data_IF_593311504652
#
_entry.id   IF_593311504652
#
_cell.length_a   1.000
_cell.length_b   1.000
_cell.length_c   1.000
_cell.angle_alpha   90.00
_cell.angle_beta   90.00
_cell.angle_gamma   90.00
#
_symmetry.space_group_name_H-M   'P 1'
#
loop_
_entity.id
_entity.type
_entity.pdbx_description
1 polymer ?
#
# COMPACT_ATOMS: atom_id res chain seq x y z
N UNK A 1 16.60 32.01 4.86
CA UNK A 1 17.50 31.68 3.91
C UNK A 1 16.85 31.53 2.47
N UNK A 2 17.93 31.71 1.38
CA UNK A 2 17.61 31.23 -0.34
C UNK A 2 18.70 30.26 -0.57
N UNK A 3 17.94 29.21 -1.33
CA UNK A 3 18.30 27.92 -1.60
C UNK A 3 19.36 28.19 -2.93
N UNK A 4 19.93 28.44 -3.27
CA UNK A 4 21.15 28.88 -4.20
C UNK A 4 21.77 27.78 -5.47
N UNK A 5 21.55 26.73 -4.88
CA UNK A 5 22.26 25.79 -6.20
C UNK A 5 23.10 24.79 -4.97
N UNK A 6 23.41 24.20 -6.27
CA UNK A 6 24.79 22.75 -5.95
C UNK A 6 26.06 22.55 -6.64
N UNK A 7 26.57 22.93 -5.58
CA UNK A 7 28.39 22.95 -6.37
C UNK A 7 29.26 21.79 -5.74
N UNK A 8 29.95 21.01 -7.39
CA UNK A 8 30.30 19.71 -7.04
C UNK A 8 31.76 20.39 -6.68
N UNK A 9 32.26 19.93 -5.80
CA UNK A 9 34.05 20.08 -5.52
C UNK A 9 34.38 18.43 -5.45
N UNK A 10 35.87 18.74 -5.18
CA UNK A 10 36.88 17.51 -4.86
C UNK A 10 35.99 16.88 -3.70
N UNK A 11 35.60 17.91 -2.71
CA UNK A 11 35.07 17.28 -1.44
C UNK A 11 33.44 16.51 -1.30
N UNK A 12 33.22 16.67 -2.79
CA UNK A 12 31.55 15.77 -2.84
C UNK A 12 31.12 17.29 -3.22
N UNK A 13 29.36 16.84 -3.04
CA UNK A 13 28.68 18.13 -3.59
C UNK A 13 28.38 18.26 -2.29
N UNK A 14 28.07 20.16 -2.47
CA UNK A 14 27.48 20.80 -1.22
C UNK A 14 26.37 21.87 -1.80
N UNK A 15 25.18 21.95 -0.84
CA UNK A 15 24.71 22.70 -1.05
C UNK A 15 24.70 23.69 -0.95
N UNK A 16 24.25 24.97 -1.34
CA UNK A 16 24.87 26.89 -1.27
C UNK A 16 23.64 27.08 -0.84
N UNK A 17 23.75 28.21 0.29
CA UNK A 17 22.61 28.71 0.24
C UNK A 17 22.92 30.58 0.63
N UNK A 18 22.05 31.56 0.37
CA UNK A 18 22.41 32.39 0.47
C UNK A 18 21.43 33.26 2.21
N UNK A 19 21.79 33.63 2.83
CA UNK A 19 21.21 34.50 4.27
C UNK A 19 20.65 35.72 3.24
N UNK A 20 19.25 35.92 3.72
CA UNK A 20 18.72 37.31 3.16
C UNK A 20 18.82 38.34 3.64
N UNK A 21 19.03 38.34 5.03
CA UNK A 21 19.25 39.60 6.06
C UNK A 21 21.02 40.21 5.79
N UNK A 22 22.06 39.32 5.40
CA UNK A 22 23.06 39.81 5.16
C UNK A 22 23.84 39.33 4.01
N UNK A 23 23.20 39.16 2.91
CA UNK A 23 23.73 38.19 1.86
C UNK A 23 24.76 37.03 2.02
N UNK A 24 25.46 36.99 3.02
CA UNK A 24 26.54 36.14 3.26
C UNK A 24 26.03 34.85 2.73
N UNK A 25 27.04 33.99 2.01
CA UNK A 25 26.76 32.88 1.28
C UNK A 25 27.87 31.72 2.43
N UNK A 26 26.98 30.51 2.70
CA UNK A 26 27.88 29.59 3.17
C UNK A 26 27.21 27.97 2.15
N UNK A 27 27.87 27.32 2.53
CA UNK A 27 27.64 25.74 1.92
C UNK A 27 27.71 24.60 3.25
N UNK A 28 26.98 24.01 3.09
CA UNK A 28 26.38 22.46 4.12
C UNK A 28 27.17 21.33 2.78
N UNK A 29 27.58 20.51 3.53
CA UNK A 29 28.24 19.18 2.43
C UNK A 29 26.76 18.41 2.21
N UNK A 30 25.99 18.01 1.55
CA UNK A 30 25.24 17.18 1.36
C UNK A 30 25.58 15.79 1.40
N UNK A 31 25.71 15.57 2.45
CA UNK A 31 25.97 14.22 2.97
C UNK A 31 24.95 13.34 1.77
N UNK A 32 25.48 12.71 1.65
CA UNK A 32 25.00 11.59 0.41
C UNK A 32 24.89 10.31 1.45
N UNK A 33 23.83 10.25 1.52
CA UNK A 33 23.57 8.92 2.64
C UNK A 33 23.46 8.05 1.29
N UNK A 34 24.19 7.20 0.97
CA UNK A 34 24.33 5.94 0.01
C UNK A 34 23.58 5.35 0.90
N UNK A 35 21.96 5.61 0.61
CA UNK A 35 21.23 4.39 0.90
C UNK A 35 21.76 3.01 -0.16
N UNK A 36 22.33 2.48 0.54
CA UNK A 36 22.99 0.75 -0.16
C UNK A 36 21.78 0.93 -0.84
N UNK A 37 21.03 0.71 -2.20
CA UNK A 37 20.59 0.24 -2.60
C UNK A 37 20.45 -1.71 -2.07
N UNK A 38 19.72 -1.53 -1.35
CA UNK A 38 19.34 -3.30 -0.74
C UNK A 38 19.34 -4.48 -1.92
N UNK A 39 20.61 -4.73 -1.92
CA UNK A 39 21.12 -5.28 -2.80
C UNK A 39 19.81 -6.82 -3.56
N UNK A 40 20.39 -6.76 -4.99
CA UNK A 40 18.99 -7.58 -5.40
C UNK A 40 17.86 -8.03 -5.35
N UNK A 41 16.81 -7.22 -5.13
CA UNK A 41 15.11 -7.26 -5.63
C UNK A 41 15.24 -7.22 -6.78
N UNK A 42 15.02 -8.15 -7.60
CA UNK A 42 14.20 -7.82 -8.78
C UNK A 42 13.90 -6.87 -9.25
N UNK A 43 13.63 -6.03 -10.26
CA UNK A 43 12.91 -5.14 -10.74
C UNK A 43 11.23 -4.99 -10.26
N UNK A 44 10.98 -4.58 -9.37
CA UNK A 44 9.12 -5.18 -9.25
C UNK A 44 8.78 -6.39 -8.24
N UNK A 45 9.61 -6.99 -7.92
CA UNK A 45 9.20 -8.11 -6.85
C UNK A 45 9.20 -7.91 -5.71
N UNK A 46 7.99 -8.10 -4.65
CA UNK A 46 8.09 -7.49 -3.56
C UNK A 46 8.36 -8.40 -2.69
N UNK A 47 8.24 -9.66 -2.88
CA UNK A 47 7.49 -10.47 -1.90
C UNK A 47 8.09 -12.14 -2.26
N UNK A 48 8.46 -13.31 -1.89
CA UNK A 48 7.86 -14.34 -2.13
C UNK A 48 8.41 -15.46 -0.98
N UNK A 49 7.07 -15.98 -0.69
CA UNK A 49 6.96 -17.11 0.67
C UNK A 49 6.00 -18.65 -0.52
N UNK A 50 6.64 -19.59 0.70
CA UNK A 50 6.12 -20.87 0.14
C UNK A 50 5.00 -21.22 1.23
N UNK A 51 4.16 -21.80 1.02
CA UNK A 51 3.35 -22.72 1.70
C UNK A 51 3.36 -24.37 1.72
N UNK A 52 2.84 -24.90 2.58
CA UNK A 52 2.33 -26.45 2.67
C UNK A 52 0.69 -26.55 2.47
N UNK A 53 0.07 -25.20 2.70
CA UNK A 53 -1.26 -25.72 2.59
C UNK A 53 -1.72 -24.57 2.31
N UNK A 54 -3.32 -24.85 1.66
CA UNK A 54 -3.94 -22.98 1.70
C UNK A 54 -3.66 -22.13 2.25
N UNK A 55 -3.00 -20.75 1.95
CA UNK A 55 -3.46 -19.57 2.34
C UNK A 55 -3.84 -18.69 2.10
N UNK A 56 -4.89 -17.58 3.42
CA UNK A 56 -5.83 -16.69 2.96
C UNK A 56 -5.10 -15.46 3.32
N UNK A 57 -5.15 -14.79 2.71
CA UNK A 57 -4.43 -13.17 1.99
C UNK A 57 -5.05 -12.72 1.94
N UNK A 58 -4.88 -11.60 3.57
CA UNK A 58 -6.30 -10.30 4.00
C UNK A 58 -5.20 -9.03 3.04
N UNK A 59 -5.82 -8.28 2.31
CA UNK A 59 -5.36 -7.28 1.93
C UNK A 59 -5.97 -5.98 1.96
N UNK A 60 -5.48 -5.26 3.04
CA UNK A 60 -5.91 -4.56 3.79
C UNK A 60 -5.51 -2.88 3.32
N UNK A 61 -6.12 -2.11 2.78
CA UNK A 61 -5.81 -0.93 2.04
C UNK A 61 -6.75 0.20 2.98
N UNK A 62 -6.45 1.56 2.70
CA UNK A 62 -7.55 2.80 2.89
C UNK A 62 -8.01 2.36 4.34
N UNK A 63 -7.31 2.19 4.91
CA UNK A 63 -7.69 2.37 6.62
C UNK A 63 -7.65 3.38 7.70
N UNK A 64 -6.98 4.47 7.29
CA UNK A 64 -7.23 5.82 7.25
C UNK A 64 -7.33 5.77 9.05
N UNK A 65 -6.21 5.18 9.97
CA UNK A 65 -6.69 5.66 11.03
C UNK A 65 -6.39 7.04 11.56
N UNK A 66 -7.62 7.31 12.40
CA UNK A 66 -7.72 8.83 13.24
C UNK A 66 -8.35 9.70 12.67
N UNK A 67 -9.15 9.25 11.08
CA UNK A 67 -10.18 9.83 10.15
C UNK A 67 -11.23 10.12 11.05
N UNK A 68 -11.98 10.85 10.96
CA UNK A 68 -13.08 11.05 11.76
C UNK A 68 -14.15 9.94 10.94
N UNK A 69 -14.14 9.79 10.13
CA UNK A 69 -15.39 8.59 9.80
C UNK A 69 -14.64 6.85 9.76
N UNK A 70 -13.40 6.88 10.53
CA UNK A 70 -12.90 5.58 10.82
C UNK A 70 -13.49 4.86 10.97
N UNK A 71 -13.98 3.42 10.76
CA UNK A 71 -14.82 2.51 10.93
C UNK A 71 -13.49 1.27 12.00
N UNK A 72 -13.28 1.62 13.04
CA UNK A 72 -12.28 1.01 14.19
C UNK A 72 -13.22 -0.13 14.43
N UNK A 73 -14.20 -0.40 14.42
CA UNK A 73 -15.12 -1.74 14.46
C UNK A 73 -14.92 -2.74 13.33
N UNK A 74 -15.33 -2.25 12.19
CA UNK A 74 -14.24 -3.40 11.07
C UNK A 74 -13.23 -3.53 10.76
N UNK A 75 -12.07 -2.60 11.41
CA UNK A 75 -10.92 -2.91 11.40
C UNK A 75 -10.46 -4.07 12.17
N UNK A 76 -11.23 -3.87 13.54
CA UNK A 76 -11.26 -4.93 14.46
C UNK A 76 -11.24 -5.92 14.11
N UNK A 77 -12.13 -6.16 13.47
CA UNK A 77 -13.22 -7.69 12.79
C UNK A 77 -12.15 -8.16 12.00
N UNK A 78 -11.29 -7.40 11.06
CA UNK A 78 -10.17 -7.78 9.83
C UNK A 78 -9.44 -8.52 10.95
N UNK A 79 -8.57 -7.66 11.87
CA UNK A 79 -7.78 -8.07 12.68
C UNK A 79 -7.78 -9.30 13.35
N UNK A 80 -9.20 -9.20 13.92
CA UNK A 80 -9.79 -10.84 14.69
C UNK A 80 -9.60 -11.46 13.63
N UNK A 81 -9.84 -11.66 12.54
CA UNK A 81 -10.29 -12.81 11.69
C UNK A 81 -8.87 -13.21 10.92
N UNK A 82 -7.85 -12.76 11.27
CA UNK A 82 -6.63 -12.53 10.69
C UNK A 82 -5.61 -13.31 11.97
N UNK A 83 -6.16 -13.08 13.08
CA UNK A 83 -5.82 -13.75 14.55
C UNK A 83 -6.05 -14.99 14.46
N UNK A 84 -6.99 -15.60 14.28
CA UNK A 84 -7.87 -16.62 14.67
C UNK A 84 -7.51 -17.67 13.78
N UNK A 85 -7.27 -17.26 12.52
CA UNK A 85 -6.77 -18.11 11.16
C UNK A 85 -5.56 -18.29 11.13
N UNK A 86 -4.56 -19.55 11.32
CA UNK A 86 -3.10 -19.65 11.44
C UNK A 86 -2.59 -19.83 10.09
N UNK A 87 -3.52 -20.06 9.12
CA UNK A 87 -3.37 -19.78 8.02
C UNK A 87 -3.68 -18.48 7.15
N UNK A 88 -4.06 -17.88 7.64
CA UNK A 88 -3.79 -16.00 7.48
C UNK A 88 -2.12 -15.86 7.68
N UNK A 89 -2.61 -14.95 6.29
CA UNK A 89 -1.84 -13.44 6.22
C UNK A 89 -2.64 -12.09 5.84
N UNK A 90 -1.41 -11.30 6.10
CA UNK A 90 -1.85 -10.18 5.70
C UNK A 90 -1.25 -8.92 4.98
N UNK A 91 -1.47 -8.07 4.22
CA UNK A 91 -0.49 -7.18 3.63
C UNK A 91 -1.07 -5.46 4.26
N UNK A 92 -0.40 -4.26 3.84
CA UNK A 92 -0.96 -3.25 3.65
C UNK A 92 -0.88 -2.92 2.98
N UNK A 93 -1.91 -1.72 2.53
CA UNK A 93 -1.77 -1.45 0.86
C UNK A 93 -1.66 -0.38 0.86
N UNK A 94 -1.29 0.75 1.35
CA UNK A 94 -1.33 2.47 1.39
C UNK A 94 -2.42 2.42 2.25
N UNK A 95 -2.55 4.32 2.82
CA UNK A 95 -3.53 4.80 3.20
C UNK A 95 -3.55 4.53 4.43
N UNK A 96 -2.80 4.09 5.07
CA UNK A 96 -3.00 3.25 6.60
C UNK A 96 -3.44 4.24 7.64
N UNK A 97 -2.52 5.68 7.71
CA UNK A 97 -2.80 6.94 8.78
C UNK A 97 -3.74 7.82 7.70
N UNK A 98 -4.89 8.54 8.17
CA UNK A 98 -5.66 9.64 7.48
C UNK A 98 -4.03 10.69 7.39
N UNK A 99 -3.38 10.94 8.61
CA UNK A 99 -2.55 11.96 8.48
C UNK A 99 -2.39 13.19 7.90
N UNK A 100 -3.16 14.24 8.92
CA UNK A 100 -3.20 15.51 8.17
C UNK A 100 -2.16 16.39 9.05
N UNK A 101 -1.24 16.47 8.48
CA UNK A 101 -0.05 17.52 9.00
C UNK A 101 -1.04 18.58 9.73
N UNK A 102 0.12 19.77 10.58
CA UNK A 102 -0.68 20.96 10.76
C UNK A 102 0.28 21.98 10.04
N UNK A 103 -0.86 22.82 9.25
CA UNK A 103 -0.82 23.85 7.91
C UNK A 103 -0.83 23.08 6.49
N UNK A 104 -1.34 21.92 6.54
CA UNK A 104 -2.14 21.29 5.44
C UNK A 104 -3.24 21.51 4.79
N UNK A 105 -3.20 22.36 3.84
CA UNK A 105 -4.54 22.56 2.78
C UNK A 105 -5.72 22.12 3.08
N UNK A 106 -5.77 20.95 3.90
CA UNK A 106 -7.10 20.09 3.77
C UNK A 106 -7.42 20.47 5.60
N UNK A 107 -8.48 20.55 5.16
CA UNK A 107 -9.00 20.47 6.54
C UNK A 107 -8.73 20.12 7.98
N UNK A 108 -8.12 20.51 9.11
CA UNK A 108 -7.79 19.78 9.78
C UNK A 108 -8.79 18.82 10.98
N UNK A 109 -10.33 19.24 10.92
CA UNK A 109 -11.75 18.77 10.99
C UNK A 109 -11.39 17.30 10.81
N UNK A 110 -10.70 16.72 9.72
CA UNK A 110 -10.98 15.26 8.98
C UNK A 110 -10.19 14.30 9.61
N UNK A 111 -9.86 14.87 10.74
CA UNK A 111 -9.13 13.53 11.65
C UNK A 111 -9.92 13.96 13.21
N UNK A 112 -9.65 12.94 13.86
CA UNK A 112 -10.06 13.34 15.67
C UNK A 112 -8.67 12.99 16.48
N UNK A 113 -7.78 12.37 15.99
CA UNK A 113 -6.28 11.96 16.49
C UNK A 113 -5.18 13.10 15.77
N UNK A 114 -3.95 12.86 16.85
CA UNK A 114 -3.63 13.85 16.14
C UNK A 114 -2.34 12.51 14.94
N UNK A 115 -1.59 13.15 14.23
CA UNK A 115 -0.83 11.86 13.53
C UNK A 115 0.56 11.39 14.58
N UNK A 116 0.72 11.30 15.48
CA UNK A 116 1.84 10.54 16.32
C UNK A 116 0.88 9.37 17.15
N UNK A 117 -0.50 9.74 17.58
CA UNK A 117 -1.60 8.45 18.33
C UNK A 117 -2.29 7.79 17.19
N UNK A 118 -2.31 8.22 15.87
CA UNK A 118 -2.50 7.65 14.69
C UNK A 118 -1.26 6.57 14.29
N UNK A 119 -0.16 6.45 14.37
CA UNK A 119 0.82 5.66 14.50
C UNK A 119 0.94 5.14 15.30
N UNK A 120 0.90 5.31 16.71
CA UNK A 120 0.94 4.50 18.38
C UNK A 120 -0.57 3.18 18.11
N UNK A 121 -1.57 4.10 17.42
CA UNK A 121 -2.82 3.12 17.48
C UNK A 121 -2.90 1.96 16.32
N UNK A 122 -1.81 2.53 15.54
CA UNK A 122 -1.95 1.42 14.32
C UNK A 122 -0.74 0.44 14.90
N UNK A 123 0.61 0.96 15.51
CA UNK A 123 1.18 -0.39 15.74
C UNK A 123 0.47 -1.11 16.78
N UNK A 124 0.01 -0.90 18.10
CA UNK A 124 -0.32 -1.08 19.31
C UNK A 124 -1.50 -2.49 18.65
N UNK A 125 -2.44 -1.67 17.30
CA UNK A 125 -3.54 -2.80 16.95
C UNK A 125 -2.66 -3.79 16.16
N UNK A 126 -1.43 -3.76 15.79
CA UNK A 126 -1.64 -4.61 14.57
C UNK A 126 -0.09 -5.65 15.11
N UNK A 127 0.12 -5.46 16.56
CA UNK A 127 1.24 -6.00 17.08
C UNK A 127 1.07 -7.65 17.09
N UNK A 128 -0.48 -7.80 17.37
CA UNK A 128 -0.67 -9.12 17.91
C UNK A 128 -0.49 -10.11 16.58
N UNK A 129 -0.54 -9.85 15.60
CA UNK A 129 -0.67 -9.79 13.91
C UNK A 129 0.62 -9.85 13.53
N UNK A 130 1.54 -9.22 13.80
CA UNK A 130 2.67 -8.94 12.86
C UNK A 130 3.23 -9.76 12.25
N UNK A 131 3.38 -11.27 13.14
CA UNK A 131 4.17 -12.56 12.44
C UNK A 131 3.30 -12.98 11.39
N UNK A 132 2.10 -12.18 10.90
CA UNK A 132 1.38 -12.60 9.66
C UNK A 132 1.54 -11.78 8.72
N UNK A 133 2.54 -10.72 9.01
CA UNK A 133 2.39 -9.81 7.81
C UNK A 133 3.65 -10.42 6.61
N UNK A 134 3.07 -10.15 5.79
CA UNK A 134 3.87 -10.57 4.00
C UNK A 134 4.30 -9.25 3.59
N UNK A 135 3.94 -7.74 4.07
CA UNK A 135 4.55 -6.34 3.97
C UNK A 135 3.61 -5.03 3.99
N UNK A 136 4.51 -3.98 4.64
CA UNK A 136 3.45 -2.45 4.29
C UNK A 136 3.99 -1.75 3.49
N UNK A 137 2.81 -1.51 2.71
CA UNK A 137 3.37 0.06 2.04
C UNK A 137 2.49 1.05 2.01
N UNK A 138 2.95 2.19 1.88
CA UNK A 138 2.15 3.57 2.26
C UNK A 138 1.55 3.77 0.99
N UNK A 139 0.63 4.94 0.97
CA UNK A 139 -0.47 5.13 -0.57
C UNK A 139 -0.14 7.24 0.22
N UNK A 140 -1.06 7.45 -0.19
CA UNK A 140 -0.92 9.22 -0.69
C UNK A 140 -1.08 9.74 0.78
N UNK A 141 -2.18 9.23 1.50
CA UNK A 141 -2.28 10.08 2.79
C UNK A 141 -1.10 9.90 3.59
N UNK A 142 -0.52 8.70 4.16
CA UNK A 142 0.91 8.74 4.63
C UNK A 142 2.19 9.13 4.22
N UNK A 143 2.09 7.99 3.01
CA UNK A 143 3.78 8.33 2.85
C UNK A 143 4.12 9.57 2.08
N UNK A 144 2.96 9.80 0.83
CA UNK A 144 3.57 11.02 0.16
C UNK A 144 3.39 11.75 1.10
N UNK A 145 2.30 12.30 2.12
CA UNK A 145 1.98 13.23 2.62
C UNK A 145 3.42 13.75 4.12
N UNK A 146 3.94 12.71 4.42
CA UNK A 146 4.98 12.44 5.49
C UNK A 146 6.66 12.53 4.30
N UNK A 147 6.44 12.40 3.66
CA UNK A 147 7.72 12.03 2.23
C UNK A 147 7.90 13.68 2.06
N UNK A 148 6.58 14.21 1.35
CA UNK A 148 6.09 15.74 0.78
C UNK A 148 6.79 17.06 2.20
N UNK A 149 6.36 16.49 3.15
CA UNK A 149 6.71 17.68 4.28
C UNK A 149 8.10 17.60 4.69
N UNK A 150 8.22 16.37 5.64
CA UNK A 150 9.55 16.20 6.34
C UNK A 150 10.58 15.83 5.88
N UNK A 151 10.54 15.05 4.37
CA UNK A 151 11.48 14.15 4.15
C UNK A 151 11.79 12.87 4.72
N UNK A 152 10.17 12.41 5.09
CA UNK A 152 10.38 11.38 6.02
C UNK A 152 9.40 10.48 5.95
N UNK A 153 9.74 9.24 5.61
CA UNK A 153 8.65 8.15 5.34
C UNK A 153 8.35 7.17 6.59
N UNK A 154 7.04 7.55 6.72
CA UNK A 154 6.39 6.96 8.16
C UNK A 154 6.24 5.80 7.82
N UNK A 155 5.87 5.21 6.39
CA UNK A 155 5.43 3.73 6.56
C UNK A 155 6.60 2.62 6.62
N UNK A 156 8.18 3.37 6.62
CA UNK A 156 8.76 2.44 6.54
C UNK A 156 9.46 2.62 8.12
N UNK A 157 9.05 3.57 8.76
CA UNK A 157 9.23 3.67 10.57
C UNK A 157 8.13 2.68 11.03
N UNK A 158 7.00 2.75 10.48
CA UNK A 158 5.95 1.89 10.87
C UNK A 158 6.45 -0.10 10.71
N UNK A 159 6.13 -0.35 9.44
CA UNK A 159 6.83 -1.35 9.20
C UNK A 159 8.26 -2.18 10.29
N UNK A 160 9.50 -0.69 10.26
CA UNK A 160 10.70 -1.35 10.96
C UNK A 160 10.08 -1.59 12.53
N UNK A 161 9.31 -0.95 13.05
CA UNK A 161 8.82 -0.71 14.58
C UNK A 161 8.14 -2.54 14.85
N UNK A 162 6.72 -2.60 14.27
CA UNK A 162 6.83 -3.56 13.62
C UNK A 162 7.25 -5.19 13.41
N UNK A 163 8.39 -4.75 12.66
CA UNK A 163 9.84 -5.60 12.06
C UNK A 163 9.11 -6.44 11.01
N UNK A 164 8.67 -5.56 9.80
CA UNK A 164 7.84 -6.30 8.51
C UNK A 164 8.52 -5.70 7.73
N UNK A 165 8.40 -7.12 6.42
CA UNK A 165 8.75 -6.06 5.11
C UNK A 165 8.48 -4.59 4.37
N UNK A 166 9.18 -3.92 4.25
CA UNK A 166 8.57 -2.66 3.50
C UNK A 166 9.06 -2.24 2.22
N UNK A 167 8.18 -2.12 1.20
CA UNK A 167 7.79 -2.18 -0.15
C UNK A 167 7.14 -0.43 -0.63
N UNK A 168 7.49 0.16 -1.32
CA UNK A 168 7.94 1.87 -1.38
C UNK A 168 6.63 1.67 -2.84
N UNK A 169 6.87 0.47 -3.63
CA UNK A 169 6.52 1.10 -5.39
C UNK A 169 5.73 -0.09 -5.49
N UNK A 170 4.70 -0.08 -6.64
CA UNK A 170 4.05 -1.01 -6.50
C UNK A 170 4.99 -1.95 -7.34
N UNK A 171 4.32 -3.67 -7.15
CA UNK A 171 5.02 -4.60 -7.78
C UNK A 171 4.55 -6.32 -7.56
N UNK A 172 5.14 -7.33 -7.67
CA UNK A 172 4.36 -8.57 -7.55
C UNK A 172 4.51 -9.25 -6.33
N UNK A 173 4.19 -10.02 -5.71
CA UNK A 173 3.99 -11.29 -4.61
C UNK A 173 4.33 -12.88 -5.34
N UNK A 174 5.35 -13.68 -5.38
CA UNK A 174 5.23 -14.79 -5.37
C UNK A 174 4.85 -15.82 -4.54
N UNK A 175 4.17 -16.33 -4.95
CA UNK A 175 2.89 -17.35 -4.05
C UNK A 175 2.81 -18.67 -4.18
N UNK A 176 3.83 -18.84 -3.29
CA UNK A 176 4.12 -20.79 -3.78
C UNK A 176 3.07 -22.02 -2.82
N UNK A 177 2.32 -22.52 -3.21
CA UNK A 177 1.24 -23.60 -2.51
C UNK A 177 1.58 -24.49 -3.02
N UNK A 178 1.54 -25.52 -1.87
CA UNK A 178 2.32 -26.85 -2.59
C UNK A 178 3.18 -27.28 -3.59
N UNK A 179 3.58 -26.52 -4.39
CA UNK A 179 4.38 -26.46 -5.36
C UNK A 179 3.83 -25.99 -6.73
N UNK A 180 2.71 -25.33 -6.72
CA UNK A 180 2.29 -24.74 -7.65
C UNK A 180 2.46 -22.92 -7.38
N UNK A 181 3.01 -22.23 -8.65
CA UNK A 181 2.93 -20.79 -8.60
C UNK A 181 2.04 -19.87 -8.37
N UNK A 182 1.77 -18.69 -8.10
CA UNK A 182 0.59 -17.80 -7.97
C UNK A 182 1.51 -16.43 -7.87
N UNK A 183 0.88 -15.34 -8.43
CA UNK A 183 1.34 -14.26 -8.91
C UNK A 183 0.40 -12.63 -8.41
N UNK A 184 0.53 -12.33 -7.45
CA UNK A 184 -0.11 -11.42 -6.70
C UNK A 184 0.44 -10.04 -7.18
N UNK A 185 0.08 -8.93 -8.14
CA UNK A 185 0.51 -7.95 -8.54
C UNK A 185 -0.34 -6.75 -7.86
N UNK A 186 0.03 -5.94 -6.69
CA UNK A 186 -0.30 -5.27 -5.79
C UNK A 186 0.50 -3.52 -6.32
N UNK A 187 -0.56 -2.44 -6.05
CA UNK A 187 -0.27 -1.17 -5.66
C UNK A 187 -1.14 -0.69 -4.73
N UNK A 188 -0.88 0.84 -4.12
CA UNK A 188 -2.05 1.14 -3.29
C UNK A 188 -2.61 2.01 -4.82
N UNK A 189 -2.47 2.59 -6.15
CA UNK A 189 -3.07 3.12 -7.23
C UNK A 189 -3.04 4.96 -6.69
N UNK A 190 -3.64 5.27 -7.86
CA UNK A 190 -3.72 6.72 -8.04
C UNK A 190 -5.01 7.35 -8.20
N UNK A 191 -6.21 6.82 -8.98
CA UNK A 191 -6.97 7.48 -9.78
C UNK A 191 -8.21 7.37 -8.21
N UNK A 192 -9.03 8.57 -8.35
CA UNK A 192 -10.03 8.08 -7.63
C UNK A 192 -11.46 8.07 -8.81
N UNK A 193 -10.69 8.23 -10.49
CA UNK A 193 -11.96 7.81 -10.76
C UNK A 193 -13.36 7.18 -10.71
N UNK A 194 -14.24 6.97 -11.61
CA UNK A 194 -15.38 5.90 -11.84
C UNK A 194 -15.07 4.57 -12.54
N UNK A 195 -14.13 4.53 -12.91
CA UNK A 195 -13.64 3.42 -13.47
C UNK A 195 -12.18 2.99 -13.22
N UNK A 196 -12.78 1.87 -11.81
CA UNK A 196 -11.88 1.19 -10.74
C UNK A 196 -11.02 0.49 -11.90
N UNK A 197 -11.29 -0.64 -12.90
CA UNK A 197 -10.96 -1.05 -14.08
C UNK A 197 -9.84 -0.57 -14.72
N UNK A 198 -10.00 0.67 -15.31
CA UNK A 198 -9.01 0.80 -15.96
C UNK A 198 -7.65 0.56 -15.73
N UNK A 199 -6.92 1.20 -13.92
CA UNK A 199 -6.03 0.89 -13.78
C UNK A 199 -5.57 -0.04 -13.53
N UNK A 200 -6.52 -1.13 -13.10
CA UNK A 200 -6.24 -2.35 -13.50
C UNK A 200 -6.17 -3.73 -14.18
N UNK A 201 -6.74 -3.07 -15.58
CA UNK A 201 -6.53 -2.94 -16.93
C UNK A 201 -4.88 -2.84 -17.48
N UNK A 202 -4.51 -1.24 -16.98
CA UNK A 202 -3.05 -1.33 -17.02
C UNK A 202 -2.14 -2.14 -16.07
N UNK A 203 -2.76 -2.21 -15.14
CA UNK A 203 -1.48 -3.10 -14.17
C UNK A 203 -1.71 -4.55 -15.04
N UNK A 204 -2.44 -5.12 -15.77
CA UNK A 204 -2.61 -6.22 -16.19
C UNK A 204 -1.91 -6.47 -17.40
N UNK A 205 -1.64 -5.00 -18.09
CA UNK A 205 -0.50 -5.09 -19.42
C UNK A 205 0.68 -4.91 -19.44
N UNK A 206 1.25 -4.23 -17.64
CA UNK A 206 2.48 -4.01 -17.02
C UNK A 206 2.88 -5.47 -16.56
N UNK A 207 1.73 -6.61 -16.30
CA UNK A 207 2.25 -7.82 -15.73
C UNK A 207 1.19 -8.54 -16.42
N UNK A 208 1.63 -9.27 -17.83
CA UNK A 208 0.49 -10.09 -18.32
C UNK A 208 0.56 -11.19 -17.60
N UNK A 209 1.84 -11.59 -16.89
CA UNK A 209 2.08 -13.21 -16.48
C UNK A 209 1.00 -13.04 -14.86
N UNK A 210 0.50 -11.70 -14.26
CA UNK A 210 -0.03 -12.01 -12.81
C UNK A 210 -1.47 -12.68 -13.04
N UNK A 211 -1.43 -13.30 -11.97
CA UNK A 211 -3.04 -13.68 -11.38
C UNK A 211 -3.95 -13.25 -10.69
N UNK A 212 -3.36 -11.86 -9.61
CA UNK A 212 -4.37 -11.52 -9.05
C UNK A 212 -4.00 -9.86 -9.00
N UNK A 213 -4.53 -9.09 -9.69
CA UNK A 213 -4.37 -7.38 -9.47
C UNK A 213 -4.82 -6.88 -8.56
N UNK A 214 -4.28 -6.30 -7.14
CA UNK A 214 -4.89 -5.37 -6.03
C UNK A 214 -4.21 -4.08 -5.93
N UNK A 215 -5.74 -3.41 -6.28
CA UNK A 215 -5.13 -1.75 -5.60
C UNK A 215 -6.31 -0.88 -4.51
N UNK A 216 -6.06 -0.34 -4.21
CA UNK A 216 -6.94 0.66 -3.10
C UNK A 216 -6.61 2.04 -3.64
N UNK A 217 -6.89 2.90 -2.93
CA UNK A 217 -7.11 4.55 -2.85
C UNK A 217 -8.06 4.58 -3.43
N UNK A 218 -8.98 4.35 -4.36
CA UNK A 218 -10.50 4.65 -4.62
C UNK A 218 -11.74 4.44 -3.57
N UNK A 219 -11.54 3.53 -2.59
CA UNK A 219 -12.27 3.14 -1.21
C UNK A 219 -13.49 1.68 -2.09
N UNK A 220 -13.59 1.74 -3.52
CA UNK A 220 -14.01 0.20 -3.93
C UNK A 220 -13.49 -0.89 -3.03
N UNK A 221 -14.81 -1.31 -3.21
CA UNK A 221 -14.92 -3.13 -2.10
C UNK A 221 -15.23 -3.82 -3.66
N UNK A 222 -14.64 -4.66 -4.27
CA UNK A 222 -14.82 -5.83 -5.09
C UNK A 222 -14.01 -6.77 -5.16
N UNK A 223 -13.89 -8.50 -5.73
CA UNK A 223 -13.61 -9.25 -6.20
C UNK A 223 -13.73 -9.43 -7.60
N UNK A 224 -13.27 -9.17 -8.74
CA UNK A 224 -13.99 -9.81 -9.98
C UNK A 224 -12.87 -10.62 -10.82
N UNK A 225 -13.89 -12.16 -11.41
CA UNK A 225 -12.91 -12.81 -12.26
C UNK A 225 -13.08 -12.30 -13.71
N UNK A 226 -11.98 -12.60 -13.97
CA UNK A 226 -11.42 -12.35 -15.59
C UNK A 226 -10.88 -13.07 -16.45
N UNK A 227 -11.93 -14.15 -17.10
CA UNK A 227 -11.28 -15.11 -17.89
C UNK A 227 -10.66 -14.63 -19.31
N UNK A 228 -9.57 -14.76 -19.46
CA UNK A 228 -8.75 -15.04 -20.70
C UNK A 228 -8.78 -16.48 -21.50
N UNK A 229 -8.85 -16.27 -23.06
CA UNK A 229 -8.01 -17.50 -23.64
C UNK A 229 -6.82 -17.40 -24.07
N UNK A 230 -6.02 -18.63 -23.23
CA UNK A 230 -4.12 -18.78 -23.39
C UNK A 230 -4.51 -19.86 -24.25
N UNK A 231 -3.67 -19.53 -25.13
CA UNK A 231 -2.67 -20.63 -26.17
C UNK A 231 -1.42 -21.81 -25.05
N UNK A 232 -1.82 -22.64 -24.52
CA UNK A 232 -0.68 -23.49 -23.57
C UNK A 232 0.80 -24.15 -24.66
N UNK A 233 1.67 -24.93 -24.24
CA UNK A 233 2.99 -25.42 -24.81
C UNK A 233 2.59 -26.33 -26.00
N UNK A 234 1.17 -27.01 -25.80
CA UNK A 234 0.67 -27.91 -26.98
C UNK A 234 -0.27 -27.40 -28.06
N UNK A 235 -0.13 -26.04 -28.02
CA UNK A 235 -0.99 -25.49 -29.07
C UNK A 235 -2.46 -25.68 -28.59
N UNK A 236 -3.17 -25.88 -27.30
CA UNK A 236 -4.55 -25.80 -27.00
C UNK A 236 -4.75 -24.72 -26.22
N UNK A 237 -6.03 -24.22 -26.65
CA UNK A 237 -6.80 -23.26 -25.92
C UNK A 237 -7.29 -23.73 -24.75
N UNK A 238 -6.95 -22.67 -23.28
CA UNK A 238 -7.02 -23.28 -22.36
C UNK A 238 -7.25 -21.88 -21.67
N UNK A 239 -8.33 -21.92 -20.46
CA UNK A 239 -9.36 -20.82 -19.83
C UNK A 239 -8.55 -20.42 -18.43
N UNK A 240 -7.67 -19.02 -18.59
CA UNK A 240 -6.80 -18.56 -17.77
C UNK A 240 -7.57 -17.44 -17.18
N UNK A 241 -8.39 -17.36 -15.43
CA UNK A 241 -8.76 -16.99 -14.50
C UNK A 241 -7.85 -16.15 -13.89
N UNK A 242 -8.04 -14.83 -13.92
CA UNK A 242 -7.09 -13.69 -13.22
C UNK A 242 -8.30 -13.36 -12.28
N UNK A 243 -8.01 -12.42 -11.34
CA UNK A 243 -8.70 -11.39 -10.07
C UNK A 243 -8.30 -10.10 -10.62
N UNK A 244 -9.40 -9.17 -10.71
CA UNK A 244 -9.15 -7.76 -10.52
C UNK A 244 -9.79 -7.42 -8.99
N UNK A 245 -9.44 -6.58 -7.76
CA UNK A 245 -9.42 -6.51 -7.02
C UNK A 245 -8.99 -5.16 -6.41
N UNK A 246 -10.61 -4.44 -5.85
CA UNK A 246 -10.17 -3.46 -5.17
C UNK A 246 -10.66 -3.27 -3.83
N UNK A 247 -9.28 -3.04 -2.94
CA UNK A 247 -9.15 -3.70 -1.82
C UNK A 247 -10.35 -3.03 -0.59
N UNK A 248 -11.49 -2.00 -1.02
CA UNK A 248 -12.07 -1.86 -0.14
C UNK A 248 -11.50 -0.59 0.33
N UNK A 249 -12.42 0.33 1.69
CA UNK A 249 -11.57 0.37 3.08
C UNK A 249 -12.04 0.86 4.02
N UNK A 250 -11.64 1.26 5.13
CA UNK A 250 -12.25 1.43 6.47
C UNK A 250 -12.70 2.79 6.66
N UNK A 251 -13.14 3.42 5.90
CA UNK A 251 -13.83 4.79 5.95
C UNK A 251 -15.40 4.41 5.53
N UNK A 252 -15.77 4.90 6.36
CA UNK A 252 -17.62 4.59 6.27
C UNK A 252 -17.81 5.92 5.60
N UNK A 253 -18.94 6.20 4.97
CA UNK A 253 -18.93 7.56 3.74
C UNK A 253 -19.24 8.96 4.34
N UNK A 254 -17.99 9.35 3.93
CA UNK A 254 -17.18 11.00 4.48
C UNK A 254 -18.22 11.79 3.88
N UNK A 255 -18.04 12.75 4.89
CA UNK A 255 -19.02 14.10 3.95
C UNK A 255 -18.40 14.93 2.39
N UNK A 256 -17.42 14.84 2.26
CA UNK A 256 -16.77 15.36 1.28
C UNK A 256 -17.18 14.01 -0.01
N UNK A 257 -17.04 13.06 0.54
CA UNK A 257 -17.76 11.75 -0.53
C UNK A 257 -18.93 12.31 -1.53
N UNK A 258 -19.77 12.79 0.12
CA UNK A 258 -21.81 13.07 -0.12
C UNK A 258 -21.68 14.07 -0.83
N UNK A 259 -20.92 15.23 -0.89
CA UNK A 259 -20.84 16.58 -1.52
C UNK A 259 -20.42 16.08 -3.39
N UNK A 260 -19.38 15.35 -3.23
CA UNK A 260 -19.10 15.44 -4.57
C UNK A 260 -19.92 14.14 -5.48
N UNK A 261 -21.19 13.62 -4.48
CA UNK A 261 -21.96 12.39 -5.52
C UNK A 261 -21.33 11.14 -5.79
N UNK A 262 -19.91 11.01 -4.69
CA UNK A 262 -19.48 9.58 -5.05
C UNK A 262 -20.29 8.50 -4.91
N UNK A 263 -20.16 7.00 -5.53
CA UNK A 263 -20.63 5.84 -5.42
C UNK A 263 -20.59 5.87 -3.77
N UNK A 264 -21.82 5.20 -2.75
CA UNK A 264 -21.89 4.84 -1.69
C UNK A 264 -21.23 3.53 -1.91
N UNK A 265 -19.94 3.47 -0.88
CA UNK A 265 -18.99 1.91 -0.65
C UNK A 265 -19.68 1.46 0.28
N UNK A 266 -19.35 0.36 0.14
CA UNK A 266 -19.03 -0.26 2.00
C UNK A 266 -17.96 -0.76 2.39
N UNK A 267 -17.60 -0.35 3.47
CA UNK A 267 -16.63 -0.71 4.46
C UNK A 267 -16.36 -1.90 4.41
N UNK A 268 -15.11 -2.57 4.08
CA UNK A 268 -14.26 -3.89 4.44
C UNK A 268 -13.13 -3.93 3.72
N UNK A 269 -12.89 -5.45 3.18
CA UNK A 269 -11.56 -5.74 2.87
C UNK A 269 -11.59 -7.01 1.93
N UNK A 270 -10.72 -7.44 1.08
CA UNK A 270 -10.78 -8.63 0.25
C UNK A 270 -9.76 -9.38 1.51
N UNK A 271 -10.01 -10.61 0.86
CA UNK A 271 -9.34 -12.15 1.34
C UNK A 271 -9.39 -12.63 -0.11
N UNK A 272 -7.94 -13.40 -0.48
CA UNK A 272 -7.56 -14.34 -1.79
C UNK A 272 -7.00 -15.04 -1.15
N UNK A 273 -7.54 -16.65 -1.45
CA UNK A 273 -7.32 -17.41 -0.75
C UNK A 273 -6.47 -18.12 -2.44
N UNK A 274 -5.12 -18.87 -1.61
CA UNK A 274 -4.76 -19.34 -2.64
C UNK A 274 -4.27 -20.78 -2.11
N UNK A 275 -4.85 -21.98 -3.30
CA UNK A 275 -4.49 -23.04 -3.12
C UNK A 275 -3.66 -23.99 -4.07
N UNK A 276 -3.45 -25.16 -4.19
CA UNK A 276 -2.51 -25.93 -5.19
C UNK A 276 -3.25 -25.77 -6.64
N UNK A 277 -4.55 -25.72 -6.47
CA UNK A 277 -5.43 -25.89 -7.79
C UNK A 277 -6.04 -24.52 -8.27
N UNK A 278 -6.45 -23.74 -7.19
CA UNK A 278 -7.40 -22.22 -7.66
C UNK A 278 -6.85 -21.56 -6.64
N UNK A 279 -7.58 -20.13 -7.14
CA UNK A 279 -7.57 -19.03 -6.33
C UNK A 279 -9.12 -18.73 -6.28
N UNK A 280 -9.44 -18.10 -5.18
CA UNK A 280 -10.82 -17.95 -4.65
C UNK A 280 -10.60 -16.15 -4.17
N UNK A 281 -11.67 -15.43 -3.95
CA UNK A 281 -11.86 -14.12 -3.83
C UNK A 281 -13.03 -13.76 -3.35
N UNK A 282 -13.30 -13.17 -2.39
CA UNK A 282 -14.53 -12.39 -1.62
C UNK A 282 -14.18 -11.39 -0.53
N UNK A 283 -15.35 -10.68 -0.68
CA UNK A 283 -15.45 -9.33 0.26
C UNK A 283 -15.97 -10.21 1.60
N UNK A 284 -15.47 -9.15 2.48
CA UNK A 284 -15.75 -8.98 3.74
C UNK A 284 -15.91 -7.85 4.21
N UNK A 285 -17.65 -7.48 4.36
CA UNK A 285 -18.39 -6.30 3.94
C UNK A 285 -19.34 -6.73 5.74
#
# INVERSE_FOLDING_TARGET
>A
MIKFGKKLRKSGTRQEYKCKACSRRFSVPIETVIIKKTDDIEPGKIFSETFDDTVRIHGLTDIHVGAVEHDSSKFDEAIKEIQKDDNARWFANGDILELIPPNYKINQRGQNIPPEDQYMEFIERMEPIRDKCLFIRGGNHDYLRSFNILDFDVCKVMAKELNVPYYRLPGYARIKVNGKEWYLVSGHGKSGGKNGDLELDKMSTVYPWGDVFFLGHNHQLYAKPMDSIVVDDDNEETLHRRWYIRGGSFLRYADYARYSFYPLVRTGWVTIEFSDSKIKCWENY
#
